data_IF_054935250966
#
_entry.id   IF_054935250966
#
_cell.length_a   1.000
_cell.length_b   1.000
_cell.length_c   1.000
_cell.angle_alpha   90.00
_cell.angle_beta   90.00
_cell.angle_gamma   90.00
#
_symmetry.space_group_name_H-M   'P 1'
#
loop_
_entity.id
_entity.type
_entity.pdbx_description
1 polymer ?
#
# COMPACT_ATOMS: atom_id res chain seq x y z
N UNK A 1 1.98 -0.75 8.72
CA UNK A 1 1.47 -0.13 8.95
C UNK A 1 0.51 -0.60 10.00
N UNK A 2 0.10 -0.18 11.16
CA UNK A 2 -0.67 -0.98 12.15
C UNK A 2 -2.32 -0.33 12.01
N UNK A 3 -3.44 -1.19 11.94
CA UNK A 3 -4.43 -1.12 11.58
C UNK A 3 -5.22 0.14 12.13
N UNK A 4 -4.70 0.51 13.37
CA UNK A 4 -5.77 1.31 14.05
C UNK A 4 -5.56 2.82 14.04
N UNK A 5 -4.02 3.00 13.00
CA UNK A 5 -3.12 4.11 12.61
C UNK A 5 -4.24 4.49 11.30
N UNK A 6 -4.78 3.17 10.11
CA UNK A 6 -5.16 3.16 8.79
C UNK A 6 -6.49 3.87 9.29
N UNK A 7 -7.42 3.35 10.37
CA UNK A 7 -8.90 4.22 10.47
C UNK A 7 -8.88 5.57 10.79
N UNK A 8 -7.91 6.24 11.67
CA UNK A 8 -7.50 7.58 12.19
C UNK A 8 -7.80 8.41 10.78
N UNK A 9 -6.79 8.00 9.96
CA UNK A 9 -6.59 8.92 8.68
C UNK A 9 -8.18 9.34 7.93
N UNK A 10 -8.16 10.18 7.13
CA UNK A 10 -9.07 11.11 6.81
C UNK A 10 -9.36 10.05 5.42
N UNK A 11 -10.36 9.93 4.86
CA UNK A 11 -11.03 9.11 3.62
C UNK A 11 -9.68 9.67 2.50
N UNK A 12 -9.45 10.59 2.15
CA UNK A 12 -8.71 11.40 1.13
C UNK A 12 -6.71 10.78 1.18
N UNK A 13 -6.68 10.97 2.92
CA UNK A 13 -5.65 10.78 3.35
C UNK A 13 -5.61 9.21 2.80
N UNK A 14 -5.91 8.06 3.08
CA UNK A 14 -6.35 6.82 2.91
C UNK A 14 -5.68 6.69 1.45
N UNK A 15 -6.61 7.65 0.56
CA UNK A 15 -6.67 7.42 -0.45
C UNK A 15 -5.67 7.67 -1.43
N UNK A 16 -4.54 9.03 -0.99
CA UNK A 16 -3.59 9.69 -1.62
C UNK A 16 -2.43 8.44 -0.68
N UNK A 17 -2.61 7.81 0.31
CA UNK A 17 -1.70 7.03 0.90
C UNK A 17 -1.49 5.77 -0.36
N UNK A 18 -2.27 4.87 -0.05
CA UNK A 18 -3.15 4.14 -1.23
C UNK A 18 -2.61 4.22 -2.77
N UNK A 19 -2.24 5.34 -2.84
CA UNK A 19 -1.65 5.78 -4.82
C UNK A 19 -0.52 5.53 -4.26
N UNK A 20 -0.33 6.41 -3.28
CA UNK A 20 1.69 6.11 -2.99
C UNK A 20 2.32 5.23 -2.78
N UNK A 21 1.72 3.86 -1.92
CA UNK A 21 2.09 2.40 -2.02
C UNK A 21 1.87 1.65 -3.34
N UNK A 22 0.86 1.82 -3.83
CA UNK A 22 0.45 1.28 -5.40
C UNK A 22 1.96 1.78 -6.54
N UNK A 23 2.00 2.76 -6.10
CA UNK A 23 3.30 3.00 -6.87
C UNK A 23 4.57 2.92 -6.80
N UNK A 24 5.25 2.85 -5.36
CA UNK A 24 5.98 2.23 -5.02
C UNK A 24 6.00 0.99 -4.99
N UNK A 25 4.89 -0.20 -5.21
CA UNK A 25 5.41 -1.35 -5.44
C UNK A 25 5.52 -1.45 -7.04
N UNK A 26 4.70 -0.48 -7.84
CA UNK A 26 5.36 -1.28 -9.13
C UNK A 26 6.60 -0.40 -9.23
N UNK A 27 7.18 -0.04 -9.06
CA UNK A 27 8.73 0.49 -9.03
C UNK A 27 9.10 -0.15 -8.44
N UNK A 28 8.79 -1.26 -7.47
CA UNK A 28 9.96 -2.29 -7.01
C UNK A 28 9.55 -3.92 -7.59
N UNK A 29 8.49 -4.14 -8.28
CA UNK A 29 7.93 -5.00 -8.99
C UNK A 29 9.03 -4.94 -10.47
N UNK A 30 8.81 -3.72 -10.92
CA UNK A 30 9.92 -3.22 -12.29
C UNK A 30 11.23 -3.33 -11.80
N UNK A 31 11.96 -3.18 -10.89
CA UNK A 31 13.10 -3.39 -10.36
C UNK A 31 13.71 -4.73 -10.42
N UNK A 32 12.95 -5.37 -9.38
CA UNK A 32 12.81 -7.09 -9.54
C UNK A 32 12.87 -6.94 -11.20
N UNK A 33 11.72 -7.57 -11.97
CA UNK A 33 11.80 -7.94 -13.29
C UNK A 33 12.93 -7.74 -14.14
N UNK A 34 13.72 -6.30 -13.89
CA UNK A 34 14.53 -6.31 -14.88
C UNK A 34 15.91 -6.82 -14.14
N UNK A 35 15.76 -7.90 -13.21
CA UNK A 35 16.78 -8.38 -13.02
C UNK A 35 17.88 -7.31 -11.75
N UNK A 36 16.88 -6.11 -11.44
CA UNK A 36 17.65 -5.52 -10.03
C UNK A 36 17.78 -6.19 -8.77
N UNK A 37 18.38 -5.66 -7.95
CA UNK A 37 18.73 -6.61 -6.52
C UNK A 37 18.22 -5.45 -6.05
N UNK A 38 17.05 -6.39 -5.00
CA UNK A 38 16.02 -5.90 -4.19
C UNK A 38 16.53 -5.94 -2.79
N UNK A 39 17.23 -4.59 -2.21
CA UNK A 39 17.92 -4.74 -0.83
C UNK A 39 16.82 -5.14 -0.16
N UNK A 40 15.94 -5.33 0.04
CA UNK A 40 14.99 -5.82 1.14
C UNK A 40 13.85 -6.43 0.32
N UNK A 41 14.07 -8.13 0.34
CA UNK A 41 12.30 -8.61 -0.64
C UNK A 41 11.26 -8.48 0.29
N UNK A 42 11.33 -8.26 1.54
CA UNK A 42 10.09 -8.52 2.57
C UNK A 42 9.32 -7.18 2.70
N UNK A 43 10.06 -6.33 1.85
CA UNK A 43 9.39 -4.60 1.67
C UNK A 43 8.49 -4.98 0.55
N UNK A 44 8.13 -5.98 -0.08
CA UNK A 44 7.31 -6.03 -1.36
C UNK A 44 6.03 -6.50 -0.60
N UNK A 45 6.41 -7.44 0.40
CA UNK A 45 5.23 -8.19 1.29
C UNK A 45 4.83 -7.58 2.29
N UNK A 46 5.31 -5.83 2.89
CA UNK A 46 4.93 -5.19 3.63
C UNK A 46 3.71 -4.46 3.05
N UNK A 47 4.29 -3.81 1.55
CA UNK A 47 3.78 -2.99 0.83
C UNK A 47 2.09 -3.73 0.60
N UNK A 48 2.19 -4.80 0.02
CA UNK A 48 1.26 -5.57 -0.17
C UNK A 48 0.12 -5.61 0.95
N UNK A 49 0.73 -6.05 2.30
CA UNK A 49 -0.39 -6.02 3.38
C UNK A 49 -1.18 -4.29 3.55
N UNK A 50 -0.11 -3.26 3.63
CA UNK A 50 -0.36 -2.32 3.95
C UNK A 50 -1.91 -1.26 2.95
N UNK A 51 -1.44 -1.89 1.93
CA UNK A 51 -2.28 -1.90 0.76
C UNK A 51 -3.89 -2.66 1.34
N UNK A 52 -3.68 -3.32 1.26
CA UNK A 52 -5.20 -4.20 1.87
C UNK A 52 -5.47 -3.87 2.84
N UNK A 53 -4.87 -3.26 4.11
CA UNK A 53 -5.60 -2.78 5.25
C UNK A 53 -6.21 -1.53 4.66
N UNK A 54 -5.48 -0.61 4.01
CA UNK A 54 -6.05 0.63 3.20
C UNK A 54 -7.30 0.44 2.84
N UNK A 55 -7.37 -0.46 1.88
CA UNK A 55 -8.36 -1.21 0.98
C UNK A 55 -9.93 -1.20 1.83
N UNK A 56 -9.56 -2.12 2.98
CA UNK A 56 -10.03 -2.52 3.94
C UNK A 56 -10.88 -1.47 4.73
N UNK A 57 -10.24 -0.63 5.27
CA UNK A 57 -11.26 0.62 5.91
C UNK A 57 -11.24 2.14 4.99
N UNK A 58 -11.03 1.40 3.58
CA UNK A 58 -11.90 2.59 2.69
C UNK A 58 -13.32 2.07 2.20
N UNK A 59 -13.26 0.98 2.14
CA UNK A 59 -14.00 -0.78 2.23
C UNK A 59 -15.40 -0.03 3.57
N UNK A 60 -14.65 -0.01 4.62
CA UNK A 60 -15.79 0.72 5.69
C UNK A 60 -16.45 1.98 5.57
N UNK A 61 -15.54 2.59 5.13
CA UNK A 61 -15.73 3.93 4.92
C UNK A 61 -16.90 4.29 3.68
N UNK A 62 -17.53 3.52 3.10
CA UNK A 62 -18.20 3.69 2.11
C UNK A 62 -17.82 4.12 0.67
N UNK A 63 -16.11 3.81 0.46
CA UNK A 63 -16.04 4.00 -0.76
C UNK A 63 -15.94 2.91 -1.48
N UNK A 64 -16.46 2.65 -2.89
CA UNK A 64 -16.40 2.04 -4.05
C UNK A 64 -15.10 1.98 -4.65
N UNK A 65 -14.03 1.38 -4.54
CA UNK A 65 -12.58 1.16 -5.13
C UNK A 65 -12.31 -0.07 -5.91
#
# INVERSE_FOLDING_TARGET
>A
MKMKEVREMSREEKLKRLQSLEIELLKLRTLVRSGGAVENPGKIRQIKKDIARLKLALCEDGVNI
#
